data_IF_891250645167
#
_entry.id   IF_891250645167
#
_cell.length_a   1.000
_cell.length_b   1.000
_cell.length_c   1.000
_cell.angle_alpha   90.00
_cell.angle_beta   90.00
_cell.angle_gamma   90.00
#
_symmetry.space_group_name_H-M   'P 1'
#
loop_
_entity.id
_entity.type
_entity.pdbx_description
1 polymer ?
#
# COMPACT_ATOMS: atom_id res chain seq x y z
N UNK A 1 -12.98 -1.99 -2.99
CA UNK A 1 -13.13 -0.46 -2.36
C UNK A 1 -12.10 0.00 -1.55
N UNK A 2 -11.10 0.14 -2.44
CA UNK A 2 -9.62 0.87 -1.34
C UNK A 2 -10.25 2.54 -0.85
N UNK A 3 -10.68 2.20 0.66
CA UNK A 3 -10.72 3.52 1.15
C UNK A 3 -9.68 3.84 1.62
N UNK A 4 -8.83 5.14 1.22
CA UNK A 4 -7.98 5.99 2.04
C UNK A 4 -6.80 6.24 1.22
N UNK A 5 -6.50 6.08 -0.34
CA UNK A 5 -5.41 6.72 -0.65
C UNK A 5 -5.63 8.39 -0.69
N UNK A 6 -4.67 9.02 -0.10
CA UNK A 6 -4.46 10.57 0.11
C UNK A 6 -3.35 11.27 -0.28
N UNK A 7 -3.17 12.12 -1.28
CA UNK A 7 -2.32 12.96 -1.37
C UNK A 7 -2.24 13.70 -0.34
N UNK A 8 -0.82 14.34 0.21
CA UNK A 8 -0.37 15.12 1.20
C UNK A 8 -0.28 16.60 0.55
N UNK A 9 0.03 17.51 1.58
CA UNK A 9 0.62 19.10 0.97
C UNK A 9 1.20 18.42 -0.06
N UNK A 10 1.03 19.75 -1.52
CA UNK A 10 1.23 19.81 -2.52
C UNK A 10 2.39 18.16 -3.20
N UNK A 11 1.26 17.34 -3.14
CA UNK A 11 1.16 16.03 -3.60
C UNK A 11 2.90 15.30 -3.49
N UNK A 12 3.74 15.83 -1.99
CA UNK A 12 4.87 15.16 -2.35
C UNK A 12 4.59 13.93 -1.36
N UNK A 13 3.68 13.58 -0.54
CA UNK A 13 3.33 12.54 0.40
C UNK A 13 2.18 11.87 -0.18
N UNK A 14 2.41 10.21 -0.13
CA UNK A 14 0.72 9.57 -0.58
C UNK A 14 1.19 9.06 0.53
N UNK A 15 -0.19 8.65 1.69
CA UNK A 15 -0.77 7.71 2.07
C UNK A 15 -1.97 7.09 1.53
N UNK A 16 -1.74 5.59 2.49
CA UNK A 16 -2.30 4.95 2.04
C UNK A 16 -2.87 4.08 3.03
N UNK A 17 -4.41 4.30 3.84
CA UNK A 17 -5.20 3.83 4.93
C UNK A 17 -5.57 2.02 4.75
N UNK A 18 -5.33 1.61 5.69
CA UNK A 18 -5.61 0.30 5.81
C UNK A 18 -5.02 -0.37 4.51
N UNK A 19 -3.88 -0.45 4.30
CA UNK A 19 -3.55 -1.56 3.88
C UNK A 19 -3.46 -3.09 3.28
N UNK A 20 -3.70 -3.31 2.42
CA UNK A 20 -4.29 -4.70 1.93
C UNK A 20 -3.50 -5.31 0.68
N UNK A 21 -2.94 -6.65 0.67
CA UNK A 21 -2.45 -7.24 -0.40
C UNK A 21 -2.48 -6.79 -1.51
N UNK A 22 -3.38 -6.34 -2.08
CA UNK A 22 -4.14 -5.79 -2.95
C UNK A 22 -3.49 -4.13 -3.12
N UNK A 23 -2.90 -3.22 -2.46
CA UNK A 23 -1.75 -2.43 -2.46
C UNK A 23 -0.29 -2.80 -2.28
N UNK A 24 -0.12 -3.84 -2.48
CA UNK A 24 1.57 -4.20 -2.71
C UNK A 24 1.38 -3.68 -4.36
N UNK A 25 2.63 -3.27 -4.73
CA UNK A 25 3.50 -3.04 -5.77
C UNK A 25 4.10 -2.09 -6.34
N UNK A 26 4.73 -1.38 -7.18
CA UNK A 26 5.74 -0.41 -7.64
C UNK A 26 4.97 0.59 -7.63
N UNK A 27 5.31 1.83 -6.18
CA UNK A 27 4.89 3.28 -5.98
C UNK A 27 5.88 4.24 -6.94
N UNK A 28 4.84 5.27 -7.97
CA UNK A 28 6.22 6.63 -8.79
C UNK A 28 5.90 7.46 -8.57
N UNK A 29 6.68 8.15 -8.12
CA UNK A 29 6.77 10.12 -7.98
C UNK A 29 7.13 10.07 -9.20
N UNK A 30 6.53 10.80 -10.15
CA UNK A 30 6.62 11.83 -11.32
C UNK A 30 6.22 13.31 -10.45
N UNK A 31 7.36 14.13 -11.02
CA UNK A 31 7.68 15.52 -10.89
C UNK A 31 8.13 16.44 -12.31
N UNK A 32 7.00 17.22 -13.10
CA UNK A 32 7.40 18.29 -14.58
C UNK A 32 7.18 19.39 -14.20
N UNK A 33 8.18 19.70 -15.36
CA UNK A 33 7.58 21.30 -15.79
C UNK A 33 7.74 21.21 -16.89
N UNK A 34 8.04 22.78 -17.41
CA UNK A 34 8.19 22.61 -19.13
C UNK A 34 9.43 22.32 -19.54
N UNK A 35 10.40 22.30 -18.72
CA UNK A 35 11.62 21.88 -19.27
C UNK A 35 12.20 20.29 -19.32
N UNK A 36 10.97 19.53 -18.08
CA UNK A 36 11.60 18.34 -18.75
C UNK A 36 10.43 17.60 -17.26
N UNK A 37 11.05 16.51 -17.05
CA UNK A 37 10.43 15.36 -16.04
C UNK A 37 11.49 14.84 -15.19
N UNK A 38 11.29 14.54 -13.79
CA UNK A 38 12.04 13.63 -13.15
C UNK A 38 11.10 12.14 -12.27
N UNK A 39 11.79 11.03 -12.52
CA UNK A 39 10.73 10.01 -11.77
C UNK A 39 11.67 9.26 -10.85
N UNK A 40 10.84 8.77 -9.42
CA UNK A 40 11.60 8.14 -8.76
C UNK A 40 10.37 6.92 -8.27
N UNK A 41 11.06 5.44 -8.12
CA UNK A 41 10.34 4.38 -7.89
C UNK A 41 10.62 3.78 -6.80
N UNK A 42 9.55 3.23 -5.72
CA UNK A 42 9.97 2.42 -4.54
C UNK A 42 9.04 1.30 -5.00
N UNK A 43 9.56 -0.31 -4.37
CA UNK A 43 8.24 -1.19 -4.38
C UNK A 43 7.99 -1.45 -2.95
N UNK A 44 6.69 -1.40 -2.91
CA UNK A 44 5.67 -1.43 -1.34
C UNK A 44 5.37 -3.17 -1.52
N UNK A 45 6.11 -3.64 -0.37
CA UNK A 45 6.04 -5.17 -0.21
C UNK A 45 4.37 -5.30 1.14
N UNK A 46 3.59 -5.79 1.18
CA UNK A 46 2.44 -5.82 2.25
C UNK A 46 2.89 -6.87 2.63
N UNK A 47 3.31 -7.13 3.98
CA UNK A 47 3.46 -8.41 5.02
C UNK A 47 1.87 -8.74 5.80
N UNK A 48 1.24 -9.46 5.18
CA UNK A 48 0.17 -9.77 6.04
C UNK A 48 0.52 -11.19 7.07
N UNK A 49 -0.43 -11.14 8.56
CA UNK A 49 -0.24 -11.86 9.65
C UNK A 49 -1.41 -12.75 8.75
N UNK A 50 -0.40 -14.19 8.65
CA UNK A 50 -1.86 -15.21 8.84
C UNK A 50 -2.70 -15.48 9.82
N UNK A 51 -3.73 -15.14 10.51
CA UNK A 51 -4.74 -15.40 11.50
C UNK A 51 -4.86 -17.16 10.81
N UNK A 52 -4.32 -17.86 11.18
CA UNK A 52 -4.38 -19.71 11.02
C UNK A 52 -5.88 -19.73 10.74
N UNK A 53 -6.55 -19.47 9.96
CA UNK A 53 -7.49 -20.22 9.79
C UNK A 53 -7.50 -21.86 10.65
N UNK A 54 -8.51 -21.90 11.37
CA UNK A 54 -8.71 -23.50 11.51
C UNK A 54 -7.67 -24.07 12.62
N UNK A 55 -8.05 -23.50 14.55
CA UNK A 55 -7.94 -24.77 14.53
C UNK A 55 -9.47 -24.75 15.20
N UNK A 56 -10.25 -26.14 15.17
CA UNK A 56 -11.79 -26.02 14.91
C UNK A 56 -11.49 -26.23 16.45
N UNK A 57 -12.58 -25.41 17.61
CA UNK A 57 -12.60 -25.54 18.95
C UNK A 57 -12.82 -27.00 19.48
N UNK A 58 -13.51 -28.28 18.91
CA UNK A 58 -13.31 -29.47 18.76
C UNK A 58 -12.37 -29.95 19.45
N UNK A 59 -11.49 -29.63 19.12
CA UNK A 59 -10.25 -30.60 19.40
C UNK A 59 -9.56 -30.43 21.04
N UNK A 60 -10.28 -29.98 22.05
CA UNK A 60 -9.72 -29.68 22.99
C UNK A 60 -10.52 -30.74 24.30
N UNK A 61 -11.25 -31.67 23.38
CA UNK A 61 -12.26 -32.95 24.07
C UNK A 61 -11.41 -33.66 24.37
#
# INVERSE_FOLDING_TARGET
MSLGIILGPGNSTLFIERVTEEDEGVYRCRVANQKGAVESSAYLTVQGKQLAVGTPVSLLA
#
